data_IF_988266773116
#
_entry.id   IF_988266773116
#
_cell.length_a   1.000
_cell.length_b   1.000
_cell.length_c   1.000
_cell.angle_alpha   90.00
_cell.angle_beta   90.00
_cell.angle_gamma   90.00
#
_symmetry.space_group_name_H-M   'P 1'
#
loop_
_entity.id
_entity.type
_entity.pdbx_description
1 polymer ?
#
# COMPACT_ATOMS: atom_id res chain seq x y z
N UNK A 1 -18.06 -14.78 24.38
CA UNK A 1 -16.76 -14.31 23.77
C UNK A 1 -16.44 -13.05 23.54
N UNK A 2 -16.33 -12.20 24.27
CA UNK A 2 -15.82 -10.67 24.24
C UNK A 2 -14.78 -11.24 23.27
N UNK A 3 -14.51 -10.42 21.98
CA UNK A 3 -14.11 -10.18 21.00
C UNK A 3 -13.19 -8.77 21.58
N UNK A 4 -11.62 -9.10 22.40
CA UNK A 4 -10.50 -8.17 22.42
C UNK A 4 -10.25 -7.75 21.25
N UNK A 5 -9.93 -5.82 21.61
CA UNK A 5 -9.68 -4.77 20.83
C UNK A 5 -8.45 -5.65 19.81
N UNK A 6 -7.73 -6.46 20.83
CA UNK A 6 -6.35 -6.71 20.48
C UNK A 6 -6.62 -7.10 19.25
N UNK A 7 -7.99 -8.77 18.95
CA UNK A 7 -8.64 -9.21 17.81
C UNK A 7 -8.56 -8.64 16.55
N UNK A 8 -9.16 -7.54 16.89
CA UNK A 8 -9.57 -6.15 15.92
C UNK A 8 -8.18 -5.50 15.09
N UNK A 9 -7.28 -5.36 16.19
CA UNK A 9 -6.12 -4.73 15.69
C UNK A 9 -5.02 -5.90 14.74
N UNK A 10 -5.60 -6.96 15.28
CA UNK A 10 -4.74 -7.78 14.28
C UNK A 10 -5.29 -7.82 12.94
N UNK A 11 -7.03 -8.07 13.00
CA UNK A 11 -7.44 -8.56 11.79
C UNK A 11 -7.05 -7.21 10.90
N UNK A 12 -7.53 -5.98 11.41
CA UNK A 12 -7.68 -5.04 10.55
C UNK A 12 -6.15 -4.61 9.67
N UNK A 13 -4.83 -5.06 10.77
CA UNK A 13 -3.61 -4.81 10.30
C UNK A 13 -3.38 -3.51 10.25
N UNK A 14 -3.59 -2.56 10.98
CA UNK A 14 -3.50 -1.18 11.13
C UNK A 14 -2.00 -0.75 11.18
N UNK A 15 -1.09 -1.88 11.69
CA UNK A 15 0.42 -1.39 11.60
C UNK A 15 1.00 -1.14 10.52
N UNK A 16 0.40 -1.50 9.36
CA UNK A 16 0.94 -1.30 7.92
C UNK A 16 0.08 0.22 7.53
N UNK A 17 -0.33 1.12 8.08
CA UNK A 17 -1.54 2.33 7.75
C UNK A 17 -0.57 3.29 7.41
N UNK A 18 0.65 3.60 7.86
CA UNK A 18 1.31 4.48 7.71
C UNK A 18 2.33 4.53 6.66
N UNK A 19 2.42 3.20 6.30
CA UNK A 19 3.15 3.09 4.62
C UNK A 19 1.42 3.06 3.68
N UNK A 20 0.48 3.21 4.02
CA UNK A 20 -0.38 3.31 2.43
C UNK A 20 -0.71 5.43 2.80
N UNK A 21 -0.18 5.60 4.23
CA UNK A 21 -0.39 7.20 4.10
C UNK A 21 0.48 7.64 3.79
N UNK A 22 1.95 7.47 4.11
CA UNK A 22 3.23 8.16 2.91
C UNK A 22 2.85 8.12 1.60
N UNK A 23 2.43 7.05 1.04
CA UNK A 23 2.06 6.38 -0.36
C UNK A 23 1.41 7.43 -1.02
N UNK A 24 0.14 8.00 -0.58
CA UNK A 24 -0.82 9.03 -0.68
C UNK A 24 -0.27 10.33 -0.76
N UNK A 25 0.53 10.78 0.41
CA UNK A 25 0.95 11.88 0.80
C UNK A 25 2.26 12.04 -0.53
N UNK A 26 3.20 11.30 -0.65
CA UNK A 26 4.22 11.54 -1.95
C UNK A 26 3.58 11.85 -3.01
N UNK A 27 2.43 11.36 -3.19
CA UNK A 27 2.03 11.80 -4.46
C UNK A 27 1.46 12.87 -4.21
N UNK A 28 0.62 13.56 -3.03
CA UNK A 28 0.06 14.51 -3.19
C UNK A 28 1.01 15.93 -3.12
N UNK A 29 2.18 15.34 -2.79
CA UNK A 29 3.71 16.46 -2.34
C UNK A 29 4.05 16.99 -3.83
N UNK A 30 4.25 15.35 -4.70
CA UNK A 30 4.44 15.93 -5.86
C UNK A 30 3.19 16.40 -7.19
N UNK A 31 1.95 16.55 -6.20
CA UNK A 31 1.20 17.39 -6.98
C UNK A 31 1.34 18.71 -7.16
N UNK A 32 1.07 19.29 -5.55
CA UNK A 32 1.33 20.70 -4.93
C UNK A 32 2.40 20.76 -5.37
N UNK A 33 3.50 20.05 -5.63
CA UNK A 33 5.31 20.98 -5.96
C UNK A 33 4.82 21.37 -7.83
N UNK A 34 3.93 20.30 -8.49
CA UNK A 34 3.79 20.78 -9.80
C UNK A 34 3.06 22.14 -9.71
N UNK A 35 1.81 22.38 -8.73
CA UNK A 35 0.69 23.15 -8.77
C UNK A 35 1.44 24.55 -8.57
N UNK A 36 2.60 24.53 -7.50
CA UNK A 36 3.80 26.08 -7.01
C UNK A 36 4.01 26.14 -8.43
N UNK A 37 4.86 25.28 -8.91
CA UNK A 37 4.97 25.94 -10.36
C UNK A 37 4.59 26.27 -11.34
N UNK A 38 3.45 26.87 -11.60
CA UNK A 38 2.85 27.10 -11.99
C UNK A 38 2.27 28.72 -11.46
N UNK A 39 2.72 30.01 -12.25
CA UNK A 39 2.51 31.40 -11.40
C UNK A 39 1.42 31.83 -11.30
N UNK A 40 -0.42 30.95 -11.88
CA UNK A 40 -1.42 31.33 -12.36
C UNK A 40 -2.08 30.96 -11.33
N UNK A 41 -1.74 29.79 -10.09
CA UNK A 41 -2.62 28.91 -9.53
C UNK A 41 -2.59 29.19 -8.31
N UNK A 42 -3.87 30.18 -7.62
CA UNK A 42 -4.03 29.96 -6.30
C UNK A 42 -4.44 29.04 -5.75
N UNK A 43 -3.65 28.45 -4.78
CA UNK A 43 -4.22 26.88 -3.82
C UNK A 43 -5.20 27.17 -2.93
N UNK A 44 -6.14 26.23 -3.14
CA UNK A 44 -7.65 26.88 -2.31
C UNK A 44 -6.91 26.01 -0.98
N UNK A 45 -7.38 26.75 0.17
CA UNK A 45 -7.40 27.02 1.81
C UNK A 45 -8.05 25.31 2.41
N UNK A 46 -8.97 24.79 1.16
CA UNK A 46 -9.33 23.31 1.63
C UNK A 46 -8.77 22.01 0.95
N UNK A 47 -7.39 22.29 0.70
CA UNK A 47 -6.53 21.42 0.31
C UNK A 47 -6.09 20.29 1.08
N UNK A 48 -6.22 21.02 2.37
CA UNK A 48 -5.52 20.31 3.42
C UNK A 48 -6.80 19.43 4.12
N UNK A 49 -7.68 19.96 3.94
CA UNK A 49 -8.99 19.25 4.41
C UNK A 49 -9.50 17.96 3.57
N UNK A 50 -9.11 17.93 2.30
CA UNK A 50 -9.35 17.50 1.72
C UNK A 50 -8.32 16.42 1.50
N UNK A 51 -7.25 16.50 1.92
CA UNK A 51 -6.44 15.19 1.80
C UNK A 51 -6.52 14.12 3.51
N UNK A 52 -7.00 15.20 4.30
CA UNK A 52 -7.14 14.38 5.65
C UNK A 52 -8.43 13.65 5.22
N UNK A 53 -9.66 13.74 4.55
CA UNK A 53 -10.88 13.12 4.03
C UNK A 53 -10.56 11.99 3.25
N UNK A 54 -9.23 12.45 2.26
CA UNK A 54 -8.71 11.11 1.40
C UNK A 54 -8.41 10.26 2.13
N UNK A 55 -7.53 10.47 3.15
CA UNK A 55 -6.80 9.59 3.54
C UNK A 55 -7.43 8.89 4.94
N UNK A 56 -8.48 8.85 5.55
CA UNK A 56 -9.74 8.86 5.87
C UNK A 56 -9.97 7.26 5.51
N UNK A 57 -10.70 7.97 3.82
CA UNK A 57 -11.30 7.05 3.44
C UNK A 57 -10.61 5.83 2.73
N UNK A 58 -9.22 6.48 1.73
CA UNK A 58 -8.18 5.34 1.73
C UNK A 58 -7.89 4.51 2.85
N UNK A 59 -8.05 5.11 4.36
CA UNK A 59 -7.44 3.95 5.84
C UNK A 59 -8.87 3.17 5.78
N UNK A 60 -9.98 3.63 5.70
CA UNK A 60 -11.02 2.70 5.38
C UNK A 60 -11.30 1.44 4.49
N UNK A 61 -10.92 1.96 2.99
CA UNK A 61 -10.58 0.93 2.29
C UNK A 61 -9.46 -0.44 2.27
N UNK A 62 -8.67 -0.18 3.06
CA UNK A 62 -7.26 -0.54 3.21
C UNK A 62 -8.12 -1.59 4.24
N UNK A 63 -8.26 -0.84 5.68
CA UNK A 63 -9.24 -1.69 6.53
C UNK A 63 -10.41 -2.90 6.28
N UNK A 64 -10.64 -2.19 5.44
CA UNK A 64 -12.13 -2.93 4.71
C UNK A 64 -11.77 -4.47 4.49
N UNK A 65 -10.91 -4.28 3.13
CA UNK A 65 -9.73 -5.19 2.41
C UNK A 65 -9.27 -6.29 3.24
N UNK A 66 -8.56 -5.68 4.27
CA UNK A 66 -7.65 -6.42 5.49
C UNK A 66 -9.32 -7.73 6.01
N UNK A 67 -9.81 -7.10 6.59
CA UNK A 67 -11.50 -8.03 6.93
C UNK A 67 -11.71 -8.82 6.17
N UNK A 68 -11.96 -8.38 4.66
CA UNK A 68 -12.39 -9.04 3.81
C UNK A 68 -12.06 -10.50 3.50
N UNK A 69 -10.58 -9.93 2.92
CA UNK A 69 -9.18 -10.93 3.14
C UNK A 69 -9.28 -12.14 3.85
N UNK A 70 -9.71 -11.78 5.21
CA UNK A 70 -9.41 -12.93 5.86
C UNK A 70 -10.65 -13.37 5.95
N UNK A 71 -11.93 -12.80 5.86
CA UNK A 71 -13.56 -13.28 5.30
C UNK A 71 -13.22 -14.74 4.41
N UNK A 72 -12.76 -14.03 3.09
CA UNK A 72 -12.47 -15.17 2.16
C UNK A 72 -11.26 -15.95 2.13
N UNK A 73 -10.55 -16.31 3.09
CA UNK A 73 -9.78 -16.81 3.28
C UNK A 73 -10.10 -17.96 4.18
N UNK A 74 -10.94 -17.53 5.12
CA UNK A 74 -11.83 -18.38 6.26
C UNK A 74 -11.90 -19.99 6.49
N UNK A 75 -11.93 -20.64 5.37
CA UNK A 75 -11.52 -22.03 5.08
C UNK A 75 -10.15 -22.55 5.12
N UNK A 76 -9.47 -21.90 4.03
CA UNK A 76 -8.31 -22.28 4.45
C UNK A 76 -7.21 -21.84 5.85
N UNK A 77 -7.78 -20.10 6.45
CA UNK A 77 -7.14 -20.56 7.82
C UNK A 77 -7.66 -21.46 8.57
N UNK A 78 -8.64 -22.10 8.46
CA UNK A 78 -9.13 -22.94 9.66
C UNK A 78 -8.05 -24.26 9.47
N UNK A 79 -7.80 -24.73 7.91
CA UNK A 79 -6.43 -25.49 7.92
C UNK A 79 -4.90 -25.43 8.62
N UNK A 80 -5.24 -23.83 7.80
CA UNK A 80 -3.19 -23.83 8.10
C UNK A 80 -2.87 -22.39 8.40
N UNK A 81 -3.93 -21.59 9.69
CA UNK A 81 -3.37 -20.82 10.39
C UNK A 81 -5.08 -20.62 11.45
N UNK A 82 -4.65 -21.63 12.83
CA UNK A 82 -6.05 -21.44 13.54
C UNK A 82 -5.85 -20.88 14.65
N UNK A 83 -4.84 -19.83 15.04
CA UNK A 83 -4.81 -19.37 15.44
C UNK A 83 -5.04 -17.90 15.00
N UNK A 84 -5.49 -17.47 14.05
CA UNK A 84 -6.21 -16.05 13.42
C UNK A 84 -7.03 -15.83 13.83
N UNK A 85 -7.59 -14.44 14.11
CA UNK A 85 -8.78 -13.65 14.85
C UNK A 85 -10.09 -14.33 15.00
N UNK A 86 -10.22 -15.19 13.30
CA UNK A 86 -11.49 -15.65 12.66
C UNK A 86 -11.77 -17.21 13.24
N UNK A 87 -10.32 -17.75 12.54
CA UNK A 87 -10.87 -19.29 12.98
C UNK A 87 -10.46 -20.05 14.13
N UNK A 88 -10.09 -18.97 14.91
CA UNK A 88 -9.70 -19.10 16.91
C UNK A 88 -11.62 -19.17 17.35
N UNK A 89 -12.25 -17.96 16.60
CA UNK A 89 -13.46 -17.92 16.56
C UNK A 89 -13.35 -16.61 17.86
N UNK A 90 -12.98 -15.63 17.72
CA UNK A 90 -12.70 -14.64 18.86
C UNK A 90 -12.98 -13.53 18.03
N UNK A 91 -13.38 -13.67 16.48
CA UNK A 91 -14.51 -12.77 15.65
C UNK A 91 -15.47 -13.52 15.06
N UNK A 92 -16.36 -13.87 15.15
CA UNK A 92 -17.64 -14.34 14.18
C UNK A 92 -17.18 -13.79 12.82
N UNK A 93 -17.05 -14.92 11.74
CA UNK A 93 -17.07 -14.54 10.36
C UNK A 93 -18.18 -13.80 9.84
N UNK A 94 -19.55 -13.94 9.99
CA UNK A 94 -20.51 -13.15 10.00
C UNK A 94 -20.54 -11.72 10.40
N UNK A 95 -19.76 -11.45 11.46
CA UNK A 95 -19.85 -10.35 11.82
C UNK A 95 -18.68 -9.88 11.23
N UNK A 96 -17.76 -10.38 11.17
CA UNK A 96 -16.74 -9.23 10.38
C UNK A 96 -16.71 -8.95 9.01
N UNK A 97 -17.25 -10.03 7.79
CA UNK A 97 -18.20 -9.68 7.10
C UNK A 97 -18.88 -8.78 6.82
N UNK A 98 -20.07 -8.14 7.45
CA UNK A 98 -20.59 -7.03 7.69
C UNK A 98 -20.04 -5.50 8.37
N UNK A 99 -19.07 -6.09 9.06
CA UNK A 99 -18.25 -4.85 9.33
C UNK A 99 -17.12 -4.19 8.53
N UNK A 100 -16.90 -5.27 7.56
CA UNK A 100 -16.21 -5.06 6.73
C UNK A 100 -16.35 -4.75 5.75
N UNK A 101 -17.66 -4.75 5.36
CA UNK A 101 -18.82 -4.34 3.74
C UNK A 101 -18.75 -2.59 4.30
N UNK A 102 -19.47 -2.62 5.31
CA UNK A 102 -20.11 -1.46 6.19
C UNK A 102 -18.45 -0.28 5.78
N UNK A 103 -17.55 -1.01 6.66
CA UNK A 103 -16.39 0.27 6.11
C UNK A 103 -15.67 0.27 4.47
N UNK A 104 -16.32 -0.72 3.81
CA UNK A 104 -15.42 -0.19 2.29
C UNK A 104 -16.71 0.43 1.48
N UNK A 105 -17.87 0.91 2.08
CA UNK A 105 -18.66 1.53 1.81
C UNK A 105 -18.79 2.81 2.32
N UNK A 106 -18.43 3.36 3.51
CA UNK A 106 -18.36 4.39 4.01
C UNK A 106 -16.45 4.67 3.70
N UNK A 107 -15.80 4.07 3.11
CA UNK A 107 -14.26 4.64 2.93
C UNK A 107 -14.66 4.41 1.40
N UNK A 108 -15.37 4.00 0.77
CA UNK A 108 -15.72 4.62 -0.72
C UNK A 108 -16.65 6.09 -1.12
N UNK A 109 -17.39 6.08 -0.13
CA UNK A 109 -18.31 7.06 0.17
C UNK A 109 -17.23 8.39 0.16
N UNK A 110 -16.45 8.24 1.46
CA UNK A 110 -15.31 9.20 2.02
C UNK A 110 -14.89 10.13 0.64
N UNK A 111 -14.19 8.46 0.21
CA UNK A 111 -12.76 8.94 -1.09
C UNK A 111 -13.50 9.58 -2.36
N UNK A 112 -14.83 9.18 -2.90
CA UNK A 112 -15.80 9.94 -3.38
C UNK A 112 -15.83 11.30 -3.16
N UNK A 113 -16.43 11.53 -2.33
CA UNK A 113 -16.44 13.11 -1.55
C UNK A 113 -15.17 13.56 -1.90
N UNK A 114 -13.68 13.47 -1.39
CA UNK A 114 -12.37 14.21 -1.64
C UNK A 114 -12.36 14.06 -2.86
N UNK A 115 -12.42 12.73 -3.74
CA UNK A 115 -11.74 12.60 -5.03
C UNK A 115 -12.72 13.68 -6.20
N UNK A 116 -13.87 14.10 -5.68
CA UNK A 116 -14.48 14.68 -6.55
C UNK A 116 -14.92 13.78 -8.04
N UNK A 117 -14.46 13.95 -9.36
CA UNK A 117 -14.76 14.03 -10.70
C UNK A 117 -13.43 12.70 -10.75
N UNK A 118 -12.63 12.61 -9.83
CA UNK A 118 -11.93 11.64 -10.10
C UNK A 118 -12.24 10.05 -9.44
N UNK A 119 -12.89 10.63 -8.76
CA UNK A 119 -13.94 8.61 -8.31
C UNK A 119 -13.58 7.81 -8.63
N UNK A 120 -13.21 7.71 -10.35
CA UNK A 120 -13.02 6.74 -11.01
C UNK A 120 -11.56 5.82 -10.52
N UNK A 121 -10.64 6.57 -10.11
CA UNK A 121 -8.89 5.96 -9.62
C UNK A 121 -9.49 4.97 -8.08
N UNK A 122 -10.83 5.67 -7.12
CA UNK A 122 -10.56 4.93 -5.88
C UNK A 122 -11.52 4.01 -6.24
N UNK A 123 -12.40 3.94 -6.97
CA UNK A 123 -13.38 3.18 -7.31
C UNK A 123 -12.42 1.70 -8.09
N UNK A 124 -11.66 1.95 -9.15
CA UNK A 124 -10.66 1.24 -9.37
C UNK A 124 -10.23 0.66 -8.61
N UNK A 125 -9.20 1.05 -7.34
CA UNK A 125 -8.87 0.92 -6.73
C UNK A 125 -9.77 -0.22 -5.93
N UNK A 126 -11.02 0.09 -5.29
CA UNK A 126 -11.77 -0.68 -4.31
C UNK A 126 -11.66 -2.20 -5.34
N UNK A 127 -12.14 -2.31 -6.80
CA UNK A 127 -12.41 -3.58 -7.71
C UNK A 127 -11.24 -3.97 -7.24
N UNK A 128 -9.78 -3.41 -7.63
CA UNK A 128 -8.77 -4.39 -7.25
C UNK A 128 -8.03 -4.77 -5.95
N UNK A 129 -8.89 -4.01 -4.90
CA UNK A 129 -8.81 -4.49 -3.37
C UNK A 129 -10.21 -5.94 -3.56
N UNK A 130 -11.49 -6.15 -4.29
CA UNK A 130 -12.11 -6.91 -3.66
C UNK A 130 -11.74 -8.21 -5.05
N UNK A 131 -11.08 -7.88 -6.21
CA UNK A 131 -10.36 -9.01 -6.91
C UNK A 131 -9.65 -9.69 -6.03
N UNK A 132 -8.62 -9.19 -5.78
CA UNK A 132 -7.36 -9.58 -4.92
C UNK A 132 -8.22 -10.94 -3.82
N UNK A 133 -9.19 -10.14 -2.99
CA UNK A 133 -9.33 -10.68 -1.99
C UNK A 133 -10.25 -11.92 -2.49
N UNK A 134 -11.08 -12.02 -3.82
CA UNK A 134 -11.37 -13.20 -3.68
C UNK A 134 -10.95 -14.27 -4.67
N UNK A 135 -9.66 -13.93 -5.30
CA UNK A 135 -9.28 -14.28 -6.32
C UNK A 135 -7.63 -14.63 -6.75
N UNK A 136 -7.38 -14.24 -4.84
CA UNK A 136 -5.88 -14.39 -5.30
C UNK A 136 -5.33 -15.68 -4.79
N UNK A 137 -5.81 -16.32 -4.19
CA UNK A 137 -5.64 -17.96 -4.19
C UNK A 137 -4.93 -19.15 -5.82
N UNK A 138 -4.02 -19.13 -5.90
CA UNK A 138 -3.80 -20.25 -7.02
C UNK A 138 -3.45 -19.21 -7.83
N UNK A 139 -3.93 -17.93 -8.03
CA UNK A 139 -4.10 -17.04 -9.29
C UNK A 139 -2.14 -16.06 -9.39
N UNK A 140 -2.09 -16.83 -10.78
CA UNK A 140 -0.66 -15.86 -11.15
C UNK A 140 -0.40 -14.65 -10.78
N UNK A 141 -1.69 -13.77 -11.35
CA UNK A 141 -2.11 -12.32 -11.23
C UNK A 141 -2.00 -11.95 -10.14
N UNK A 142 -2.45 -12.47 -8.99
CA UNK A 142 -2.47 -12.03 -7.68
C UNK A 142 -1.55 -10.58 -6.84
N UNK A 143 -0.12 -11.46 -7.44
CA UNK A 143 0.91 -10.09 -6.74
C UNK A 143 0.88 -8.79 -7.70
N UNK A 144 0.45 -8.93 -9.12
CA UNK A 144 0.10 -8.03 -9.93
C UNK A 144 -0.85 -7.12 -9.54
N UNK A 145 -2.16 -7.37 -9.21
CA UNK A 145 -3.20 -6.61 -8.92
C UNK A 145 -2.68 -6.11 -7.84
N UNK A 146 -2.09 -6.76 -6.51
CA UNK A 146 -1.07 -6.27 -5.59
C UNK A 146 -0.56 -4.83 -5.57
N UNK A 147 0.02 -5.01 -6.77
CA UNK A 147 1.32 -4.07 -7.20
C UNK A 147 0.17 -2.77 -7.35
N UNK A 148 -0.69 -3.09 -7.98
CA UNK A 148 -1.48 -1.78 -8.80
C UNK A 148 -2.40 -1.58 -8.11
N UNK A 149 -2.74 -2.14 -7.00
CA UNK A 149 -3.24 -1.54 -5.59
C UNK A 149 -2.55 -0.37 -5.19
N UNK A 150 -0.86 -0.93 -5.04
CA UNK A 150 -0.25 0.49 -4.70
C UNK A 150 0.35 1.49 -5.40
N UNK A 151 0.47 1.20 -7.29
CA UNK A 151 0.71 1.94 -7.70
C UNK A 151 -0.29 3.32 -7.86
N UNK A 152 -1.63 2.89 -7.26
CA UNK A 152 -2.93 3.68 -7.60
C UNK A 152 -2.98 4.70 -6.71
N UNK A 153 -2.71 4.43 -5.30
CA UNK A 153 -2.29 5.38 -3.93
C UNK A 153 -1.27 7.20 -3.88
N UNK A 154 0.05 6.60 -4.86
CA UNK A 154 0.46 8.22 -4.91
C UNK A 154 -0.50 8.85 -6.39
N UNK A 155 -0.53 8.00 -6.84
CA UNK A 155 -1.58 8.39 -8.69
C UNK A 155 -2.67 9.11 -7.93
N UNK A 156 -3.80 8.94 -7.01
CA UNK A 156 -5.10 9.44 -6.74
C UNK A 156 -4.67 10.85 -5.68
N UNK A 157 -3.61 10.78 -5.07
CA UNK A 157 -2.67 12.03 -3.86
C UNK A 157 -2.48 12.83 -5.34
N UNK A 158 -1.41 12.47 -6.20
CA UNK A 158 -1.21 13.42 -6.84
C UNK A 158 -2.67 14.28 -7.54
N UNK A 159 -3.10 13.62 -7.82
CA UNK A 159 -4.43 14.23 -8.49
C UNK A 159 -5.19 14.71 -7.77
N UNK A 160 -5.50 14.31 -6.88
CA UNK A 160 -6.36 15.35 -5.90
C UNK A 160 -5.65 16.57 -5.46
N UNK A 161 -4.57 16.82 -5.61
CA UNK A 161 -3.55 18.02 -5.16
C UNK A 161 -3.48 18.86 -6.47
N UNK A 162 -3.35 18.20 -7.71
CA UNK A 162 -3.53 18.76 -9.01
C UNK A 162 -5.22 19.67 -9.28
N UNK A 163 -5.87 20.63 -8.58
CA UNK A 163 -6.37 21.67 -9.10
C UNK A 163 -6.83 21.71 -10.26
N UNK A 164 -8.24 21.40 -10.37
CA UNK A 164 -9.30 21.52 -12.46
C UNK A 164 -8.10 21.30 -12.77
N UNK A 165 -7.13 20.25 -13.42
CA UNK A 165 -7.20 19.93 -14.61
C UNK A 165 -5.78 20.77 -15.04
N UNK A 166 -5.23 21.40 -14.35
CA UNK A 166 -3.75 21.60 -14.57
C UNK A 166 -2.70 20.54 -14.44
N UNK A 167 -2.42 19.85 -15.76
CA UNK A 167 -1.57 18.57 -16.07
C UNK A 167 -0.24 19.16 -15.82
N UNK A 168 0.36 19.49 -15.14
CA UNK A 168 1.63 19.72 -14.75
C UNK A 168 2.43 18.49 -14.49
N UNK A 169 2.80 18.30 -15.95
CA UNK A 169 4.48 17.21 -15.53
C UNK A 169 3.68 15.77 -15.15
N UNK A 170 2.94 14.76 -15.85
CA UNK A 170 1.89 13.79 -15.21
C UNK A 170 3.23 12.42 -15.06
N UNK A 171 4.20 12.63 -15.88
CA UNK A 171 5.26 11.69 -16.14
C UNK A 171 5.96 11.49 -14.49
N UNK A 172 5.97 12.17 -13.61
CA UNK A 172 6.67 12.40 -12.51
C UNK A 172 5.96 11.44 -11.34
N UNK A 173 4.69 11.40 -11.18
CA UNK A 173 3.62 10.57 -10.89
C UNK A 173 3.82 8.93 -11.27
N UNK A 174 3.92 9.15 -12.50
CA UNK A 174 4.08 7.75 -13.07
C UNK A 174 4.70 6.33 -12.65
N UNK A 175 6.40 7.50 -12.78
CA UNK A 175 7.42 6.58 -12.24
C UNK A 175 7.31 6.16 -11.00
N UNK A 176 6.82 7.09 -10.41
CA UNK A 176 6.74 6.70 -8.87
C UNK A 176 5.91 5.57 -8.52
N UNK A 177 4.92 5.64 -9.32
CA UNK A 177 3.36 4.49 -9.24
C UNK A 177 4.50 3.30 -9.52
N UNK A 178 4.78 3.30 -10.82
CA UNK A 178 5.42 2.21 -11.87
C UNK A 178 6.76 1.49 -10.56
N UNK A 179 7.32 2.40 -9.97
CA UNK A 179 8.28 1.78 -9.14
C UNK A 179 7.83 1.10 -8.20
N UNK A 180 6.43 1.47 -7.13
CA UNK A 180 5.50 1.33 -5.85
C UNK A 180 4.97 -0.17 -6.22
N UNK A 181 4.47 -0.31 -7.30
CA UNK A 181 3.87 -1.27 -8.22
C UNK A 181 5.10 -2.63 -8.58
N UNK A 182 5.70 -2.46 -9.01
CA UNK A 182 7.09 -3.14 -9.03
C UNK A 182 7.36 -3.92 -7.65
N UNK A 183 7.83 -3.01 -6.75
CA UNK A 183 8.19 -3.39 -5.43
C UNK A 183 7.35 -4.33 -4.52
N UNK A 184 5.34 -3.48 -4.78
CA UNK A 184 5.26 -4.51 -3.99
C UNK A 184 4.76 -5.67 -4.71
N UNK A 185 4.75 -5.88 -6.05
CA UNK A 185 4.58 -7.10 -6.53
C UNK A 185 5.56 -8.04 -6.29
N UNK A 186 6.84 -7.79 -6.90
CA UNK A 186 7.93 -8.42 -6.38
C UNK A 186 8.00 -9.22 -4.83
N UNK A 187 7.85 -7.91 -4.08
CA UNK A 187 7.61 -8.59 -2.31
C UNK A 187 6.16 -9.32 -2.25
N UNK A 188 5.22 -9.37 -3.00
CA UNK A 188 4.30 -10.35 -2.85
C UNK A 188 4.17 -11.62 -3.16
N UNK A 189 5.45 -11.42 -4.30
CA UNK A 189 5.64 -12.91 -4.46
C UNK A 189 6.48 -13.37 -3.76
N UNK A 190 7.39 -12.34 -3.04
CA UNK A 190 8.37 -13.43 -2.20
C UNK A 190 7.39 -14.24 -0.80
N UNK A 191 6.60 -13.31 -0.37
CA UNK A 191 5.43 -13.66 0.80
C UNK A 191 5.09 -14.92 0.23
N UNK A 192 4.16 -15.05 -0.72
CA UNK A 192 3.50 -16.05 -1.23
C UNK A 192 4.64 -17.25 -1.38
N UNK A 193 5.75 -17.23 -1.04
CA UNK A 193 6.64 -18.52 -1.07
C UNK A 193 7.34 -18.44 0.20
N UNK A 194 6.59 -17.85 1.20
CA UNK A 194 6.76 -17.96 2.89
C UNK A 194 7.37 -19.11 3.77
N UNK A 195 6.21 -20.16 3.51
CA UNK A 195 6.14 -21.20 3.83
C UNK A 195 6.96 -22.20 3.32
N UNK A 196 7.61 -21.92 1.86
CA UNK A 196 8.33 -22.98 1.09
C UNK A 196 8.80 -22.56 0.14
N UNK A 197 9.90 -21.94 0.90
CA UNK A 197 11.11 -21.11 0.27
C UNK A 197 11.55 -21.87 -0.77
N UNK A 198 11.77 -21.19 -2.26
CA UNK A 198 12.20 -21.46 -3.25
C UNK A 198 13.69 -20.50 -3.86
N UNK A 199 14.54 -21.13 -4.78
CA UNK A 199 15.47 -20.53 -5.07
C UNK A 199 15.29 -18.85 -5.90
N UNK A 200 14.39 -19.01 -6.29
CA UNK A 200 13.64 -18.12 -7.47
C UNK A 200 13.75 -16.72 -6.16
N UNK A 201 12.33 -17.12 -4.86
CA UNK A 201 12.58 -16.19 -3.69
C UNK A 201 13.15 -15.70 -3.61
N UNK A 202 14.57 -16.18 -3.10
CA UNK A 202 15.83 -15.54 -2.89
C UNK A 202 16.10 -14.31 -4.06
N UNK A 203 16.36 -14.97 -5.16
CA UNK A 203 16.65 -14.15 -6.44
C UNK A 203 15.41 -12.75 -6.61
N UNK A 204 14.72 -12.63 -6.31
CA UNK A 204 14.00 -11.29 -6.16
C UNK A 204 13.97 -10.62 -5.00
N UNK A 205 14.01 -11.43 -3.99
CA UNK A 205 14.04 -10.58 -2.49
C UNK A 205 15.94 -9.44 -2.59
N UNK A 206 16.60 -10.25 -3.76
CA UNK A 206 17.91 -9.13 -3.79
C UNK A 206 17.25 -7.99 -5.34
N UNK A 207 16.72 -8.65 -6.18
CA UNK A 207 16.73 -7.74 -6.78
C UNK A 207 15.75 -6.32 -6.57
N UNK A 208 14.61 -6.27 -5.22
CA UNK A 208 14.47 -5.53 -4.41
C UNK A 208 15.48 -4.10 -3.86
N UNK A 209 16.86 -4.35 -4.19
CA UNK A 209 17.52 -3.26 -3.75
C UNK A 209 17.44 -2.41 -5.16
N UNK A 210 17.62 -2.71 -6.40
CA UNK A 210 17.06 -2.16 -7.86
C UNK A 210 16.35 -1.37 -7.92
N UNK A 211 15.09 -1.81 -7.13
CA UNK A 211 14.20 -1.44 -8.19
C UNK A 211 13.60 0.08 -7.20
N UNK A 212 14.22 0.54 -6.61
CA UNK A 212 14.29 2.23 -6.01
C UNK A 212 14.99 3.42 -7.00
N UNK A 213 16.62 2.56 -7.80
CA UNK A 213 17.33 3.07 -8.79
C UNK A 213 16.61 4.06 -9.59
N UNK A 214 15.91 3.74 -10.28
CA UNK A 214 15.12 4.54 -11.29
C UNK A 214 14.38 6.18 -10.81
N UNK A 215 13.53 6.15 -9.41
CA UNK A 215 13.30 7.04 -8.79
C UNK A 215 14.86 8.25 -8.68
N UNK A 216 15.44 7.77 -8.38
CA UNK A 216 17.19 8.49 -8.14
C UNK A 216 17.08 9.36 -9.56
N UNK A 217 17.27 8.06 -10.65
CA UNK A 217 17.92 8.89 -12.15
C UNK A 217 16.70 9.86 -12.49
N UNK A 218 15.14 9.73 -12.07
CA UNK A 218 14.20 10.45 -12.96
C UNK A 218 14.57 12.27 -12.31
N UNK A 219 14.35 11.80 -10.98
CA UNK A 219 13.77 12.47 -10.10
C UNK A 219 15.64 13.92 -9.63
N UNK A 220 16.41 13.53 -10.64
CA UNK A 220 17.48 14.18 -10.41
C UNK A 220 18.23 14.59 -8.94
N UNK A 221 18.75 13.54 -8.36
CA UNK A 221 19.02 13.24 -7.12
C UNK A 221 19.78 14.56 -6.04
N UNK A 222 19.11 15.11 -4.86
CA UNK A 222 18.97 15.73 -4.14
C UNK A 222 20.48 15.06 -2.88
N UNK A 223 21.01 15.77 -2.23
CA UNK A 223 21.84 15.02 -1.14
C UNK A 223 20.43 14.53 -0.04
N UNK A 224 19.33 14.77 -0.35
CA UNK A 224 18.34 13.77 0.86
C UNK A 224 17.66 12.94 0.27
N UNK A 225 17.57 12.92 -1.36
CA UNK A 225 17.12 11.13 -1.73
C UNK A 225 18.15 10.48 -1.77
N UNK A 226 19.83 10.81 -2.26
CA UNK A 226 20.68 9.88 -1.65
C UNK A 226 21.03 9.13 -0.47
N UNK A 227 20.55 10.27 0.65
CA UNK A 227 20.00 9.70 1.77
C UNK A 227 19.65 9.03 2.11
N UNK A 228 18.07 8.88 1.76
CA UNK A 228 16.69 8.35 1.99
C UNK A 228 17.32 6.93 1.41
N UNK A 229 18.18 6.88 -0.48
CA UNK A 229 18.71 5.65 -0.71
C UNK A 229 19.27 4.85 0.12
N UNK A 230 20.39 5.52 1.06
CA UNK A 230 21.43 5.18 1.49
C UNK A 230 20.76 4.49 3.06
N UNK A 231 19.62 5.24 3.50
CA UNK A 231 18.92 4.80 4.56
C UNK A 231 18.29 3.16 4.31
N UNK A 232 17.84 3.18 3.02
CA UNK A 232 16.50 1.88 2.58
C UNK A 232 18.03 0.46 2.00
N UNK A 233 18.68 0.95 1.79
CA UNK A 233 19.96 -0.22 1.38
C UNK A 233 20.76 -0.55 2.61
N UNK A 234 20.99 0.40 3.86
CA UNK A 234 21.24 -0.07 5.29
C UNK A 234 20.38 -0.89 6.03
N UNK A 235 19.03 -0.47 5.61
CA UNK A 235 17.89 -0.89 6.73
C UNK A 235 17.72 -2.17 6.11
N UNK A 236 17.71 -2.56 4.78
CA UNK A 236 17.66 -3.93 3.69
C UNK A 236 18.62 -4.97 3.98
N UNK A 237 20.00 -4.60 4.40
CA UNK A 237 21.12 -4.91 4.93
C UNK A 237 21.04 -5.95 6.33
N UNK A 238 20.72 -4.92 7.08
CA UNK A 238 20.33 -4.79 8.42
C UNK A 238 19.38 -6.18 8.65
N UNK A 239 17.56 -5.97 8.10
CA UNK A 239 17.05 -6.74 8.09
C UNK A 239 17.42 -8.16 7.36
N UNK A 240 18.28 -7.81 6.64
CA UNK A 240 19.07 -9.83 6.24
C UNK A 240 19.61 -10.29 6.81
N UNK A 241 20.89 -9.36 7.96
CA UNK A 241 21.66 -9.61 9.07
C UNK A 241 20.66 -10.16 10.20
N UNK A 242 20.06 -9.61 10.50
CA UNK A 242 18.96 -9.85 11.66
C UNK A 242 18.42 -11.53 11.90
N UNK A 243 17.76 -11.72 10.32
CA UNK A 243 16.92 -12.65 9.82
C UNK A 243 17.50 -13.30 8.90
N UNK A 244 18.85 -13.82 8.97
CA UNK A 244 19.69 -14.93 7.85
C UNK A 244 19.04 -16.31 7.24
N UNK A 245 18.04 -16.95 8.48
CA UNK A 245 17.46 -18.38 7.86
C UNK A 245 16.32 -18.09 7.07
N UNK A 246 15.82 -19.34 6.26
CA UNK A 246 15.17 -19.16 5.52
C UNK A 246 13.66 -18.98 6.60
N UNK A 247 13.38 -19.81 7.26
CA UNK A 247 12.30 -19.23 8.01
C UNK A 247 12.18 -17.42 8.63
N UNK A 248 12.93 -16.89 8.56
CA UNK A 248 13.05 -15.36 8.72
C UNK A 248 12.24 -14.71 7.40
N UNK A 249 12.05 -15.06 6.39
CA UNK A 249 11.43 -14.18 5.52
C UNK A 249 10.17 -13.87 5.80
N UNK A 250 9.28 -14.34 7.11
CA UNK A 250 8.28 -13.34 6.99
C UNK A 250 8.32 -12.06 7.91
N UNK A 251 9.85 -12.10 9.01
CA UNK A 251 9.91 -10.97 9.32
C UNK A 251 10.51 -10.27 8.25
N UNK A 252 11.57 -10.62 7.32
CA UNK A 252 12.08 -9.79 6.07
C UNK A 252 11.01 -9.46 5.64
N UNK A 253 10.08 -9.35 5.09
CA UNK A 253 8.72 -9.65 4.14
C UNK A 253 8.17 -8.30 5.58
N UNK A 254 7.88 -8.39 6.61
CA UNK A 254 7.65 -7.27 7.14
C UNK A 254 8.43 -6.26 7.55
N UNK A 255 9.67 -6.20 7.60
CA UNK A 255 10.98 -5.21 7.53
C UNK A 255 10.48 -4.45 5.76
N UNK A 256 10.39 -4.98 4.85
CA UNK A 256 10.36 -4.60 3.92
C UNK A 256 9.07 -3.93 3.45
N UNK A 257 8.32 -4.37 3.95
CA UNK A 257 6.89 -3.21 4.09
C UNK A 257 7.30 -1.66 5.02
N UNK A 258 8.06 -1.69 5.77
CA UNK A 258 8.18 -0.54 6.44
C UNK A 258 9.29 0.00 5.53
N UNK A 259 9.57 -0.49 4.87
CA UNK A 259 10.27 0.41 3.52
C UNK A 259 9.96 0.61 2.84
N UNK A 260 8.47 1.04 2.64
CA UNK A 260 8.01 1.53 1.78
C UNK A 260 7.97 3.16 1.84
N UNK A 261 8.04 3.71 3.20
CA UNK A 261 8.47 4.84 4.15
C UNK A 261 9.68 5.42 3.43
N UNK A 262 11.11 4.92 3.23
CA UNK A 262 11.90 5.24 2.68
C UNK A 262 11.83 5.36 1.20
N UNK A 263 11.21 4.80 0.54
CA UNK A 263 10.78 4.60 -0.92
C UNK A 263 10.16 6.27 -1.55
N UNK A 264 9.05 6.34 -0.31
CA UNK A 264 8.37 7.52 -0.32
C UNK A 264 9.38 8.79 -0.55
N UNK A 265 10.28 8.73 0.88
CA UNK A 265 11.08 9.67 1.04
C UNK A 265 12.54 9.94 0.25
N UNK A 266 12.11 9.03 -0.87
CA UNK A 266 13.06 9.73 -2.34
C UNK A 266 12.45 10.89 -3.25
N UNK A 267 11.40 10.54 -2.99
CA UNK A 267 11.02 11.25 -4.06
C UNK A 267 10.27 12.61 -3.79
N UNK A 268 9.80 12.35 -2.04
CA UNK A 268 9.35 13.56 -1.55
C UNK A 268 10.42 14.86 -0.86
#
# INVERSE_FOLDING_TARGET
MKSNLKSWLVLTRCSNLPTVWSNVISGWLLGMAAVIRTPTVIVPSALNSTLFTLLLGISLLYVAGMILNDVFDYEWDCANRPERPLPSGLISRSKAKWVGIIILLLGLALSAFSAGRFFKLTFLLTIFILWYDVAHKGNPLAPMVMGACRALLPMIGFIVATIDGIYAQPNIVHVYAVVLGIYTYALTWVAKYELTPTKNSYWIERLLFLIPLPLIVYYNYTYWSLGALIFYVLWIIFSNRRHPTPSGISARVADRIAAFSLLDSIVS
#
